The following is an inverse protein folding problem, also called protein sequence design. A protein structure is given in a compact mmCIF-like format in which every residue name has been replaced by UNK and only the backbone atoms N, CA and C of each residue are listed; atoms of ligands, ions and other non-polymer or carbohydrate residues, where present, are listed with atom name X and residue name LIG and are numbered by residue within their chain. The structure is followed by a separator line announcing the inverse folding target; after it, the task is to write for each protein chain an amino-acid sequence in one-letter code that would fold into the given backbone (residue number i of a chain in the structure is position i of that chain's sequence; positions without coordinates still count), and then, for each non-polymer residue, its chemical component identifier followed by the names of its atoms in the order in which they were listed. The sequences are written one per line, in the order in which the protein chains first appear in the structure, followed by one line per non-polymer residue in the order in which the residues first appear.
data_IF_391736998521
#
_entry.id   IF_391736998521
#
_cell.length_a   1.000
_cell.length_b   1.000
_cell.length_c   1.000
_cell.angle_alpha   90.00
_cell.angle_beta   90.00
_cell.angle_gamma   90.00
#
_symmetry.space_group_name_H-M   'P 1'
#
loop_
_entity.id
_entity.type
_entity.pdbx_description
1 polymer ?
#
# COMPACT_ATOMS: atom_id res chain seq x y z
N UNK A 1 -17.74 42.30 48.38
CA UNK A 1 -17.80 41.79 47.11
C UNK A 1 -16.64 42.55 46.15
N UNK A 2 -15.78 41.67 45.68
CA UNK A 2 -14.24 42.67 45.13
C UNK A 2 -13.18 41.36 45.45
N UNK A 3 -13.13 40.42 44.83
CA UNK A 3 -12.19 39.65 44.30
C UNK A 3 -11.39 40.00 42.83
N UNK A 4 -10.19 40.88 43.69
CA UNK A 4 -9.19 40.82 42.65
C UNK A 4 -8.69 39.39 41.80
N UNK A 5 -9.01 39.05 40.47
CA UNK A 5 -8.47 37.42 39.85
C UNK A 5 -7.27 38.21 39.34
N UNK A 6 -5.83 37.48 39.34
CA UNK A 6 -4.54 38.22 39.19
C UNK A 6 -4.63 37.44 37.77
N UNK A 7 -4.06 38.13 36.51
CA UNK A 7 -3.54 38.05 35.58
C UNK A 7 -2.16 37.01 35.27
N UNK A 8 -2.75 35.31 34.68
CA UNK A 8 -1.58 34.73 34.81
C UNK A 8 -1.27 34.80 33.59
N UNK A 9 -0.10 36.24 33.64
CA UNK A 9 0.69 35.89 32.17
C UNK A 9 1.31 34.13 31.67
N UNK A 10 1.13 33.56 30.93
CA UNK A 10 1.81 32.47 30.35
C UNK A 10 2.47 32.80 29.66
N UNK A 11 3.85 33.08 29.74
CA UNK A 11 4.86 33.12 29.28
C UNK A 11 5.56 31.88 28.96
N UNK A 12 5.03 31.56 27.28
CA UNK A 12 5.83 30.19 26.51
C UNK A 12 7.18 30.40 26.32
N UNK A 13 7.87 29.60 27.40
CA UNK A 13 9.16 29.17 27.25
C UNK A 13 9.55 28.56 26.10
N UNK A 14 9.57 29.01 25.03
CA UNK A 14 10.35 28.68 23.57
C UNK A 14 11.75 27.61 24.43
N UNK A 15 11.64 26.55 24.51
CA UNK A 15 13.15 26.01 25.17
C UNK A 15 13.72 25.74 23.84
N UNK A 16 14.76 26.81 23.44
CA UNK A 16 15.93 26.32 22.25
C UNK A 16 16.88 25.37 23.05
N UNK A 17 16.91 24.22 22.30
CA UNK A 17 17.66 23.19 22.74
C UNK A 17 18.89 23.59 22.47
N UNK A 18 19.89 23.70 22.64
CA UNK A 18 21.02 24.30 22.39
C UNK A 18 21.81 22.86 21.02
N UNK A 19 22.07 23.40 19.96
CA UNK A 19 22.46 22.62 19.14
C UNK A 19 23.77 21.60 19.13
N UNK A 20 23.85 20.71 19.38
CA UNK A 20 24.87 20.04 19.63
C UNK A 20 25.92 20.25 18.02
N UNK A 21 27.13 21.07 18.10
CA UNK A 21 28.10 21.24 17.31
C UNK A 21 28.90 19.78 17.69
N UNK A 22 28.89 18.69 16.56
CA UNK A 22 29.61 17.75 16.34
C UNK A 22 31.00 17.99 16.26
N UNK A 23 31.88 18.28 16.47
CA UNK A 23 33.69 18.66 15.86
C UNK A 23 33.89 17.01 14.94
N UNK A 24 33.83 17.78 13.34
CA UNK A 24 34.15 16.59 13.07
C UNK A 24 34.63 16.93 11.33
N UNK A 25 35.06 17.45 10.77
CA UNK A 25 36.01 17.38 9.44
C UNK A 25 37.60 17.94 9.35
N UNK A 26 38.20 17.42 8.89
CA UNK A 26 39.69 17.87 8.33
C UNK A 26 40.20 19.26 8.05
N UNK A 27 39.42 20.18 8.17
CA UNK A 27 39.40 21.49 7.87
C UNK A 27 38.83 22.64 8.73
N UNK A 28 38.28 22.13 10.19
CA UNK A 28 37.94 22.71 11.21
C UNK A 28 36.27 22.78 10.70
N UNK A 29 35.67 23.02 9.92
CA UNK A 29 34.26 22.78 9.07
C UNK A 29 33.10 21.99 9.86
N UNK A 30 31.92 22.93 10.41
CA UNK A 30 31.02 22.47 11.41
C UNK A 30 29.81 22.25 10.28
N UNK A 31 28.86 21.68 10.72
CA UNK A 31 27.27 21.57 10.46
C UNK A 31 26.44 22.34 11.76
N UNK A 32 25.46 22.99 10.99
CA UNK A 32 24.52 23.25 12.04
C UNK A 32 22.75 23.05 11.25
N UNK A 33 22.16 22.97 11.49
CA UNK A 33 20.68 23.04 11.41
C UNK A 33 20.04 24.51 11.63
N UNK A 34 20.32 25.28 10.69
CA UNK A 34 19.68 26.25 10.66
C UNK A 34 18.14 27.10 10.97
N UNK A 35 17.70 26.14 10.66
CA UNK A 35 16.07 26.31 10.59
C UNK A 35 15.51 25.11 11.17
N UNK A 36 15.19 24.65 12.28
CA UNK A 36 14.46 23.60 12.71
C UNK A 36 13.30 23.24 11.89
N UNK A 37 13.27 21.15 11.85
CA UNK A 37 12.09 20.55 11.32
C UNK A 37 10.74 21.62 12.02
N UNK A 38 9.41 21.61 11.69
CA UNK A 38 8.53 21.57 12.75
C UNK A 38 7.30 20.95 12.05
N UNK A 39 7.07 19.61 12.38
CA UNK A 39 6.10 18.64 11.90
C UNK A 39 4.67 19.22 12.43
N UNK A 40 3.97 18.63 10.94
CA UNK A 40 2.41 19.21 11.04
C UNK A 40 1.82 18.46 11.98
N UNK A 41 0.53 19.45 12.03
CA UNK A 41 -0.32 18.88 13.22
C UNK A 41 -1.42 18.06 12.36
N UNK A 42 -1.71 18.95 11.19
CA UNK A 42 -2.61 18.20 10.05
C UNK A 42 -2.43 17.25 9.30
N UNK A 43 -2.34 16.03 9.28
CA UNK A 43 -1.94 14.68 8.86
C UNK A 43 -2.24 14.91 7.01
N UNK A 44 -0.80 14.49 6.29
CA UNK A 44 -0.59 14.86 4.52
C UNK A 44 -0.98 15.98 4.48
N UNK A 45 -0.12 16.66 5.15
CA UNK A 45 0.70 18.33 4.89
C UNK A 45 2.66 17.60 5.13
N UNK A 46 3.26 18.08 4.03
CA UNK A 46 4.59 18.53 4.59
C UNK A 46 4.65 18.84 6.23
N UNK A 47 5.89 19.08 6.68
CA UNK A 47 6.69 19.50 8.03
C UNK A 47 6.15 21.22 7.49
N UNK A 48 5.34 21.70 8.91
CA UNK A 48 4.73 22.92 8.55
C UNK A 48 6.21 23.56 8.50
N UNK A 49 7.18 23.62 8.90
CA UNK A 49 8.53 24.29 8.96
C UNK A 49 9.91 23.24 8.38
N UNK A 50 9.75 23.85 7.18
CA UNK A 50 11.07 22.82 6.32
C UNK A 50 12.53 23.12 6.88
N UNK A 51 13.21 21.99 7.29
CA UNK A 51 14.53 22.48 7.74
C UNK A 51 15.31 23.04 6.58
N UNK A 52 16.46 24.20 7.12
CA UNK A 52 17.24 24.44 6.54
C UNK A 52 18.74 23.85 7.58
N UNK A 53 20.08 23.45 6.73
CA UNK A 53 21.28 23.44 7.48
C UNK A 53 22.40 23.96 6.54
N UNK A 54 23.12 24.79 7.28
CA UNK A 54 24.40 25.59 7.09
C UNK A 54 26.01 25.08 7.30
N UNK A 55 26.74 24.69 6.05
CA UNK A 55 27.81 24.48 6.50
C UNK A 55 28.97 25.64 6.94
N UNK A 56 29.36 25.36 7.87
CA UNK A 56 29.99 26.57 8.52
C UNK A 56 31.27 25.70 8.08
N UNK A 57 32.76 27.34 8.20
CA UNK A 57 34.20 27.11 7.90
C UNK A 57 34.40 27.55 9.66
N UNK A 58 35.47 27.12 10.17
CA UNK A 58 36.13 27.35 11.69
C UNK A 58 35.67 28.70 12.23
N UNK A 59 36.08 29.91 11.24
CA UNK A 59 35.69 30.78 11.74
C UNK A 59 33.79 31.24 12.02
N UNK A 60 33.07 30.19 11.78
CA UNK A 60 31.60 30.22 12.36
C UNK A 60 31.05 31.04 10.97
N UNK A 61 31.46 31.40 9.50
CA UNK A 61 30.95 32.00 8.06
C UNK A 61 30.36 30.82 7.46
N UNK A 62 29.55 30.62 6.77
CA UNK A 62 29.05 29.45 5.99
C UNK A 62 29.80 29.36 4.61
N UNK A 63 30.36 28.21 4.64
CA UNK A 63 31.14 27.39 3.49
C UNK A 63 31.04 27.69 2.30
N UNK A 64 30.49 29.04 1.37
CA UNK A 64 29.99 29.22 0.18
C UNK A 64 30.71 28.84 -1.03
N UNK A 65 31.94 28.27 -0.70
CA UNK A 65 32.38 27.48 -1.70
C UNK A 65 31.77 26.18 -2.13
N UNK A 66 31.34 25.22 -1.11
CA UNK A 66 30.21 24.13 -1.09
C UNK A 66 29.33 23.76 -1.89
N UNK A 67 29.81 23.27 -2.75
CA UNK A 67 28.65 22.41 -3.59
C UNK A 67 28.04 21.23 -3.33
N UNK A 68 28.36 20.61 -2.29
CA UNK A 68 28.21 19.10 -2.06
C UNK A 68 26.64 18.96 -1.38
N UNK A 69 26.71 17.88 -1.50
CA UNK A 69 25.19 17.11 -1.32
C UNK A 69 24.59 17.20 0.20
N UNK A 70 23.67 17.54 0.47
CA UNK A 70 22.83 17.28 2.43
C UNK A 70 21.72 16.11 2.28
N UNK A 71 21.94 15.37 2.74
CA UNK A 71 20.92 13.87 3.14
C UNK A 71 19.84 14.15 4.16
N UNK A 72 19.13 14.06 4.28
CA UNK A 72 18.34 13.84 5.81
C UNK A 72 17.97 12.47 5.96
N UNK A 73 17.75 12.15 7.20
CA UNK A 73 17.28 11.27 7.58
C UNK A 73 16.78 11.17 8.60
N UNK A 74 15.72 10.43 9.37
CA UNK A 74 15.27 10.61 10.86
C UNK A 74 16.56 9.68 11.36
N UNK A 75 16.89 10.20 12.61
CA UNK A 75 18.23 9.74 13.20
C UNK A 75 16.95 9.42 15.08
N UNK A 76 16.67 9.79 15.29
CA UNK A 76 15.62 9.26 16.27
C UNK A 76 14.43 9.13 15.76
N UNK A 77 13.42 7.45 15.92
CA UNK A 77 12.66 7.44 15.11
C UNK A 77 11.93 6.22 15.67
N UNK A 78 11.03 6.66 16.75
CA UNK A 78 10.36 5.66 17.28
C UNK A 78 9.43 4.81 16.74
N UNK A 79 9.07 5.18 16.00
CA UNK A 79 7.52 4.70 15.14
C UNK A 79 8.21 3.54 14.03
N UNK A 80 9.68 4.10 14.15
CA UNK A 80 10.25 2.80 12.33
C UNK A 80 9.47 3.70 11.55
N UNK A 81 9.34 4.98 11.67
CA UNK A 81 9.32 5.93 10.07
C UNK A 81 9.80 5.89 8.92
N UNK A 82 9.47 6.65 8.18
CA UNK A 82 10.24 7.28 6.91
C UNK A 82 10.49 8.14 6.25
N UNK A 83 11.15 8.76 6.04
CA UNK A 83 10.87 10.50 5.47
C UNK A 83 11.24 10.20 4.04
N UNK A 84 9.64 10.66 3.65
CA UNK A 84 9.40 10.72 2.14
C UNK A 84 9.79 12.17 1.72
N UNK A 85 9.57 12.95 -0.12
CA UNK A 85 9.66 13.75 -0.43
C UNK A 85 11.47 13.83 -0.96
N UNK A 86 11.95 15.44 -1.23
CA UNK A 86 13.37 15.24 -1.44
C UNK A 86 14.31 14.93 -0.47
N UNK A 87 14.95 13.77 0.02
CA UNK A 87 15.45 14.02 1.13
C UNK A 87 16.93 14.15 1.09
N UNK A 88 16.85 15.04 0.01
CA UNK A 88 18.69 15.73 -0.93
C UNK A 88 18.62 16.64 -1.30
N UNK A 89 19.14 17.58 -0.42
CA UNK A 89 19.50 19.55 -0.87
C UNK A 89 21.37 19.52 -1.29
N UNK A 90 21.04 20.19 -2.50
CA UNK A 90 22.10 20.94 -2.93
C UNK A 90 22.80 21.96 -1.68
N UNK A 91 23.84 21.92 -1.50
CA UNK A 91 24.62 23.58 -0.62
C UNK A 91 24.82 24.41 -1.76
N UNK A 92 23.83 25.44 -1.61
CA UNK A 92 23.87 26.99 -2.37
C UNK A 92 24.69 27.74 -1.49
N UNK A 93 25.48 28.33 -1.62
CA UNK A 93 26.07 29.47 -0.58
C UNK A 93 25.93 28.78 0.41
N UNK A 94 26.93 27.56 1.02
CA UNK A 94 27.35 27.10 2.06
C UNK A 94 25.52 26.31 2.83
N UNK A 95 24.58 26.90 2.22
CA UNK A 95 22.77 26.65 2.71
C UNK A 95 22.30 25.19 1.96
N UNK A 96 21.98 24.28 2.56
CA UNK A 96 21.39 23.06 2.08
C UNK A 96 19.80 23.43 2.35
N UNK A 97 18.75 23.39 1.64
CA UNK A 97 17.09 23.83 1.95
C UNK A 97 16.34 22.53 1.30
N UNK A 98 15.23 21.54 2.60
CA UNK A 98 14.97 21.30 2.14
C UNK A 98 13.28 21.80 2.28
N UNK A 99 12.43 21.32 1.00
CA UNK A 99 11.25 21.71 0.59
C UNK A 99 9.75 21.41 0.90
N UNK A 100 10.11 19.88 1.07
CA UNK A 100 8.94 19.02 0.93
C UNK A 100 8.80 17.79 1.53
N UNK A 101 10.02 18.03 2.77
CA UNK A 101 9.93 16.73 3.49
C UNK A 101 8.40 16.69 4.20
N UNK A 102 8.16 14.99 4.49
CA UNK A 102 7.49 14.46 5.26
C UNK A 102 7.43 13.09 5.93
N UNK A 103 7.04 13.27 7.07
CA UNK A 103 6.93 11.73 8.03
C UNK A 103 6.01 11.09 7.72
N UNK A 104 6.26 9.71 7.53
CA UNK A 104 5.38 8.41 7.36
C UNK A 104 5.44 7.20 8.26
N UNK A 105 4.80 6.47 8.69
CA UNK A 105 3.99 7.24 9.71
C UNK A 105 4.14 8.47 10.83
N UNK A 106 3.19 9.04 11.56
CA UNK A 106 3.18 9.97 12.06
C UNK A 106 3.91 9.63 13.92
N UNK A 107 4.10 10.52 14.77
CA UNK A 107 4.47 9.88 15.90
C UNK A 107 5.13 11.21 16.60
N UNK A 108 5.38 11.09 17.88
CA UNK A 108 6.34 11.84 18.88
C UNK A 108 7.82 11.88 18.90
N UNK A 109 8.81 12.60 19.25
CA UNK A 109 10.15 12.81 19.85
C UNK A 109 11.09 12.36 18.47
N UNK A 110 10.46 12.30 17.02
CA UNK A 110 11.79 12.43 16.09
C UNK A 110 12.79 13.22 16.55
N UNK A 111 13.47 12.89 15.64
CA UNK A 111 14.68 13.93 15.43
C UNK A 111 15.43 13.65 13.97
N UNK A 112 15.30 14.77 13.19
CA UNK A 112 16.24 13.94 11.98
C UNK A 112 17.93 14.60 12.20
N UNK A 113 18.39 13.76 11.04
CA UNK A 113 20.09 13.49 11.03
C UNK A 113 20.44 14.09 9.44
N UNK A 114 20.81 15.25 9.42
CA UNK A 114 21.73 15.42 8.36
C UNK A 114 22.88 15.37 7.98
N UNK A 115 23.43 14.56 6.96
CA UNK A 115 24.98 14.51 6.73
C UNK A 115 25.24 14.88 5.39
N UNK A 116 26.22 15.99 5.34
CA UNK A 116 26.75 16.38 4.18
C UNK A 116 27.68 15.10 3.77
N UNK A 117 27.69 14.83 2.42
CA UNK A 117 28.45 14.30 0.84
C UNK A 117 29.46 14.96 0.77
N UNK A 118 30.53 15.18 1.03
CA UNK A 118 31.37 15.58 0.10
C UNK A 118 32.35 14.50 -0.74
N UNK A 119 32.55 15.66 -2.38
CA UNK A 119 33.06 14.52 -3.23
C UNK A 119 34.87 14.02 -2.90
N UNK A 120 35.14 14.71 -1.75
CA UNK A 120 37.07 15.29 -1.24
C UNK A 120 36.79 14.46 -0.01
N UNK A 121 37.81 13.75 -0.07
CA UNK A 121 37.94 12.03 1.14
C UNK A 121 37.81 13.11 2.14
N UNK A 122 37.37 13.51 2.99
CA UNK A 122 37.26 14.16 4.50
C UNK A 122 37.06 12.80 5.53
N UNK A 123 37.97 12.69 6.01
CA UNK A 123 38.00 11.23 7.01
C UNK A 123 36.61 10.68 8.21
N UNK A 124 35.64 12.20 8.12
CA UNK A 124 34.40 12.20 8.63
C UNK A 124 33.21 12.14 8.21
N UNK A 125 31.83 11.94 7.69
CA UNK A 125 31.00 12.78 7.11
C UNK A 125 30.43 13.89 8.21
N UNK A 126 30.62 15.08 7.88
CA UNK A 126 30.18 16.09 8.39
C UNK A 126 28.03 16.31 8.94
N UNK A 127 27.58 15.59 10.13
CA UNK A 127 26.65 15.53 10.70
C UNK A 127 26.14 16.63 11.79
N UNK A 128 24.64 16.73 11.51
CA UNK A 128 24.11 17.90 12.25
C UNK A 128 22.73 17.21 12.61
N UNK A 129 22.33 17.20 13.98
CA UNK A 129 20.93 16.96 14.64
C UNK A 129 19.88 17.62 14.88
N UNK A 130 18.88 17.70 14.12
CA UNK A 130 17.42 19.03 14.79
C UNK A 130 17.44 18.67 16.54
N UNK A 131 16.45 19.68 16.54
CA UNK A 131 15.74 19.28 18.11
C UNK A 131 14.88 18.36 17.57
N UNK A 132 14.20 17.93 18.87
CA UNK A 132 12.79 16.79 19.47
C UNK A 132 11.84 17.60 18.24
N UNK A 133 10.69 16.70 17.46
CA UNK A 133 9.80 17.30 16.91
C UNK A 133 8.69 16.28 17.13
N UNK A 134 7.28 16.71 17.19
CA UNK A 134 6.16 15.84 16.80
C UNK A 134 5.71 16.02 15.41
N UNK A 135 5.21 14.99 14.57
CA UNK A 135 4.60 14.82 12.96
C UNK A 135 3.23 14.34 13.44
N UNK A 136 2.16 14.70 12.79
CA UNK A 136 1.08 14.23 12.74
C UNK A 136 1.23 12.70 11.62
N UNK A 137 2.30 12.85 10.23
CA UNK A 137 2.74 12.18 9.71
C UNK A 137 1.68 12.48 8.74
N UNK A 138 2.22 11.65 7.46
CA UNK A 138 1.51 11.73 6.04
C UNK A 138 0.32 11.05 5.89
N UNK A 139 -0.66 11.75 5.36
CA UNK A 139 -2.44 10.68 5.17
C UNK A 139 -2.10 9.55 4.42
N UNK A 140 -2.64 8.67 4.93
CA UNK A 140 -2.67 7.51 4.38
C UNK A 140 -4.01 6.57 3.80
N UNK A 141 -3.91 5.81 3.16
CA UNK A 141 -5.12 5.38 2.60
C UNK A 141 -5.08 4.04 1.74
N UNK A 142 -5.82 3.01 1.75
CA UNK A 142 -5.96 1.46 1.04
C UNK A 142 -6.19 2.19 -0.63
N UNK A 143 -6.17 1.31 -1.46
CA UNK A 143 -6.41 1.55 -3.24
C UNK A 143 -6.16 0.37 -3.44
N UNK A 144 -7.43 0.01 -4.04
CA UNK A 144 -6.95 -1.41 -4.85
C UNK A 144 -6.43 -1.19 -6.46
N UNK A 145 -5.39 -1.25 -6.58
CA UNK A 145 -4.76 -0.80 -7.75
C UNK A 145 -4.88 -2.58 -8.58
N UNK A 146 -5.05 -3.22 -8.61
CA UNK A 146 -5.24 -4.42 -9.06
C UNK A 146 -6.58 -5.23 -8.51
N UNK A 147 -7.98 -4.81 -9.45
CA UNK A 147 -9.47 -5.45 -8.87
C UNK A 147 -9.32 -7.09 -9.23
N UNK A 148 -10.17 -7.60 -8.04
CA UNK A 148 -9.95 -9.11 -8.09
C UNK A 148 -10.84 -9.39 -9.50
N UNK A 149 -10.51 -10.64 -9.68
CA UNK A 149 -10.95 -11.17 -10.81
C UNK A 149 -10.24 -12.88 -10.77
N UNK A 150 -11.59 -13.51 -11.12
CA UNK A 150 -11.32 -15.16 -11.15
C UNK A 150 -10.22 -15.31 -12.68
N UNK A 151 -9.96 -16.77 -12.27
CA UNK A 151 -9.04 -17.33 -13.32
C UNK A 151 -9.08 -18.53 -12.48
N UNK A 152 -9.19 -20.06 -13.11
CA UNK A 152 -8.79 -20.70 -13.11
C UNK A 152 -7.96 -21.54 -13.43
N UNK A 153 -7.18 -22.35 -12.21
CA UNK A 153 -6.11 -22.75 -12.23
C UNK A 153 -6.12 -24.71 -12.73
N UNK A 154 -4.79 -25.05 -12.82
CA UNK A 154 -5.53 -26.46 -13.14
C UNK A 154 -6.08 -27.26 -12.84
N UNK A 155 -6.22 -27.37 -11.56
CA UNK A 155 -7.17 -27.68 -11.00
C UNK A 155 -8.66 -27.24 -10.82
N UNK A 156 -9.26 -26.50 -11.97
CA UNK A 156 -10.19 -25.84 -11.65
C UNK A 156 -10.11 -24.71 -10.66
N UNK A 157 -9.78 -24.61 -9.71
CA UNK A 157 -10.19 -23.26 -8.54
C UNK A 157 -9.74 -22.67 -8.59
N UNK A 158 -10.60 -21.82 -8.47
CA UNK A 158 -11.40 -20.06 -8.36
C UNK A 158 -10.30 -19.56 -8.07
N UNK A 159 -8.59 -18.99 -8.54
CA UNK A 159 -7.48 -18.20 -7.98
C UNK A 159 -8.21 -16.57 -8.40
N UNK A 160 -8.02 -15.88 -7.38
CA UNK A 160 -8.07 -14.21 -7.44
C UNK A 160 -6.51 -13.62 -7.04
N UNK A 161 -6.19 -12.40 -7.60
CA UNK A 161 -5.11 -11.96 -7.82
C UNK A 161 -5.25 -10.43 -7.38
N UNK A 162 -5.89 -9.70 -6.19
CA UNK A 162 -5.93 -8.53 -5.83
C UNK A 162 -4.45 -7.85 -5.44
N UNK A 163 -4.35 -6.68 -6.17
CA UNK A 163 -3.14 -5.98 -5.09
C UNK A 163 -3.73 -4.84 -4.77
N UNK A 164 -3.31 -4.49 -3.50
CA UNK A 164 -3.80 -2.63 -2.49
C UNK A 164 -2.48 -2.32 -2.34
N UNK A 165 -2.21 -0.87 -2.82
CA UNK A 165 -1.33 -0.28 -2.29
C UNK A 165 -1.87 0.51 -1.04
N UNK A 166 -0.82 1.30 -0.57
CA UNK A 166 -0.91 2.43 0.51
C UNK A 166 -1.10 3.27 -0.02
N UNK A 167 -1.70 4.25 -0.37
CA UNK A 167 -1.60 5.81 -1.34
C UNK A 167 -1.61 6.94 -0.39
N UNK A 168 -1.09 7.99 -0.98
CA UNK A 168 -1.32 9.23 -0.13
C UNK A 168 -2.36 9.83 -0.43
N UNK A 169 -3.09 10.82 -0.07
CA UNK A 169 -4.77 11.59 -0.74
C UNK A 169 -4.76 11.87 -2.46
N UNK A 170 -3.58 12.40 -2.53
CA UNK A 170 -3.67 12.53 -4.06
C UNK A 170 -3.09 11.46 -4.96
N UNK A 171 -3.25 10.06 -4.20
CA UNK A 171 -3.01 8.75 -4.64
C UNK A 171 -1.71 7.88 -5.50
N UNK A 172 -1.18 9.24 -4.91
CA UNK A 172 0.93 8.69 -4.91
C UNK A 172 0.89 7.23 -4.21
N UNK A 173 1.40 6.18 -4.90
CA UNK A 173 1.91 4.91 -3.62
C UNK A 173 2.99 5.33 -2.55
N UNK A 174 2.68 5.30 -1.34
CA UNK A 174 3.85 5.20 -0.09
C UNK A 174 4.61 4.14 -0.46
N UNK A 175 5.73 3.86 -0.86
CA UNK A 175 6.93 2.66 -1.09
C UNK A 175 6.98 2.41 -0.10
N UNK A 176 7.44 2.91 1.01
CA UNK A 176 7.68 2.80 2.67
C UNK A 176 6.27 2.05 3.35
N UNK A 177 5.46 1.92 3.34
CA UNK A 177 4.33 1.83 3.79
C UNK A 177 4.36 -0.13 4.20
N UNK A 178 4.06 -0.57 5.69
CA UNK A 178 4.29 -2.02 5.58
C UNK A 178 3.35 -2.34 6.51
N UNK A 179 2.38 -2.21 6.13
CA UNK A 179 0.90 -2.12 6.61
C UNK A 179 0.63 -3.28 6.18
N UNK A 180 0.03 -4.14 7.20
CA UNK A 180 -0.28 -5.30 6.96
C UNK A 180 -1.80 -5.29 6.47
N UNK A 181 -2.39 -6.07 5.02
CA UNK A 181 -3.78 -5.96 4.80
C UNK A 181 -4.02 -7.24 4.61
N UNK A 182 -5.25 -7.76 5.60
CA UNK A 182 -6.34 -8.44 5.14
C UNK A 182 -7.34 -8.34 4.20
N UNK A 183 -7.90 -9.45 3.72
CA UNK A 183 -9.19 -9.73 2.98
C UNK A 183 -9.89 -10.38 3.61
N UNK A 184 -11.76 -10.06 3.07
CA UNK A 184 -12.36 -10.63 3.39
C UNK A 184 -13.25 -10.37 2.54
N UNK A 185 -14.51 -11.57 2.61
CA UNK A 185 -15.76 -11.78 1.65
C UNK A 185 -16.82 -10.46 2.11
N UNK A 186 -17.05 -9.82 1.38
CA UNK A 186 -18.62 -8.98 1.65
C UNK A 186 -19.75 -9.24 1.04
N UNK A 187 -19.87 -9.50 -0.55
CA UNK A 187 -20.94 -10.03 -1.28
C UNK A 187 -20.68 -11.60 -1.38
N UNK A 188 -21.30 -12.46 -0.83
CA UNK A 188 -21.41 -13.59 -0.88
C UNK A 188 -22.45 -14.62 -1.92
N UNK A 189 -23.17 -14.30 -2.78
CA UNK A 189 -24.07 -14.69 -3.17
C UNK A 189 -24.44 -16.91 -3.46
N UNK A 190 -23.36 -17.01 -3.39
CA UNK A 190 -22.93 -18.44 -3.34
C UNK A 190 -22.89 -19.34 -2.25
N UNK A 191 -22.43 -18.74 -1.10
CA UNK A 191 -21.99 -19.08 -0.02
C UNK A 191 -20.66 -19.60 0.09
N UNK A 192 -19.79 -19.11 -0.87
CA UNK A 192 -18.65 -19.45 -1.15
C UNK A 192 -17.28 -19.53 0.00
N UNK A 193 -16.46 -19.70 0.58
CA UNK A 193 -15.30 -19.18 1.61
C UNK A 193 -14.51 -19.14 1.09
N UNK A 194 -12.78 -18.34 1.11
CA UNK A 194 -11.66 -18.95 0.90
C UNK A 194 -10.81 -20.59 1.27
N UNK A 195 -10.66 -20.86 0.60
CA UNK A 195 -9.91 -22.19 0.47
C UNK A 195 -8.84 -21.95 1.36
N UNK A 196 -8.77 -23.59 2.66
CA UNK A 196 -7.53 -23.21 4.13
C UNK A 196 -6.15 -23.32 3.43
N UNK A 197 -5.88 -22.82 2.19
CA UNK A 197 -4.85 -22.71 1.56
C UNK A 197 -4.51 -21.37 1.30
N UNK A 198 -5.35 -20.68 1.19
CA UNK A 198 -5.38 -19.13 0.85
C UNK A 198 -4.72 -18.07 2.50
N UNK A 199 -3.95 -17.39 1.93
CA UNK A 199 -3.24 -16.33 2.87
C UNK A 199 -4.37 -14.82 2.78
N UNK A 200 -5.20 -14.99 3.88
CA UNK A 200 -5.66 -13.72 4.28
C UNK A 200 -4.86 -12.59 4.77
N UNK A 201 -4.00 -12.36 5.09
CA UNK A 201 -3.43 -11.40 5.55
C UNK A 201 -1.82 -11.13 5.06
N UNK A 202 -1.64 -10.24 3.89
CA UNK A 202 -0.46 -9.80 3.36
C UNK A 202 0.32 -8.57 3.83
N UNK A 203 1.61 -8.62 4.71
CA UNK A 203 2.17 -7.15 4.64
C UNK A 203 2.40 -6.23 3.80
N UNK A 204 2.53 -5.69 3.43
CA UNK A 204 2.70 -4.39 2.32
C UNK A 204 4.41 -4.38 2.10
N UNK A 205 4.60 -4.41 0.67
CA UNK A 205 6.05 -4.83 0.80
C UNK A 205 6.61 -3.26 -0.56
N UNK A 206 7.09 -2.74 -0.56
CA UNK A 206 7.48 -1.44 -1.48
C UNK A 206 6.03 -0.41 -1.80
N UNK A 207 4.75 -0.51 -0.15
CA UNK A 207 4.11 -0.01 -0.30
C UNK A 207 2.51 -1.02 -0.56
N UNK A 208 2.94 -2.11 -0.92
CA UNK A 208 1.78 -3.17 -2.49
C UNK A 208 1.58 -4.36 -0.97
N UNK A 209 0.05 -4.90 -0.92
CA UNK A 209 0.07 -6.05 -0.83
C UNK A 209 -0.29 -6.64 -1.22
N UNK A 210 0.51 -7.59 -2.02
CA UNK A 210 -0.20 -8.28 -3.43
C UNK A 210 -0.72 -9.83 -3.37
N UNK A 211 -1.53 -10.12 -3.42
CA UNK A 211 -2.25 -11.43 -2.59
C UNK A 211 -2.55 -12.52 -3.80
N UNK A 212 -0.89 -12.92 -4.01
CA UNK A 212 -0.50 -13.81 -4.92
C UNK A 212 -1.47 -15.68 -4.11
N UNK A 213 -2.10 -15.52 -2.96
CA UNK A 213 -2.65 -16.72 -2.88
C UNK A 213 -3.97 -16.78 -2.16
N UNK A 214 -4.68 -16.53 -3.10
CA UNK A 214 -6.16 -15.80 -2.40
C UNK A 214 -6.72 -16.95 -3.93
N UNK A 215 -7.69 -18.44 -3.16
CA UNK A 215 -8.45 -19.34 -3.83
C UNK A 215 -9.99 -18.90 -2.96
N UNK A 216 -11.10 -19.15 -3.78
CA UNK A 216 -12.20 -19.11 -3.05
C UNK A 216 -13.31 -20.58 -3.76
N UNK A 217 -13.57 -20.87 -2.86
CA UNK A 217 -14.47 -22.17 -2.99
C UNK A 217 -15.84 -21.73 -3.50
N UNK A 218 -16.53 -22.47 -4.05
CA UNK A 218 -17.78 -22.72 -4.75
C UNK A 218 -17.92 -21.40 -5.82
N UNK A 219 -16.54 -20.90 -5.89
CA UNK A 219 -16.94 -19.90 -7.45
C UNK A 219 -16.65 -20.05 -8.72
N UNK A 220 -16.16 -21.65 -8.84
CA UNK A 220 -16.10 -22.31 -10.15
C UNK A 220 -17.12 -23.83 -10.67
N UNK A 221 -17.75 -24.26 -9.25
CA UNK A 221 -18.81 -25.28 -9.34
C UNK A 221 -20.12 -25.57 -9.50
N UNK A 222 -20.48 -25.81 -11.04
CA UNK A 222 -21.61 -27.09 -11.01
C UNK A 222 -20.65 -28.38 -11.07
N UNK A 223 -19.44 -28.44 -10.85
CA UNK A 223 -18.67 -29.33 -10.83
C UNK A 223 -18.01 -30.20 -10.11
N UNK A 224 -18.26 -29.79 -8.37
CA UNK A 224 -17.82 -30.60 -7.36
C UNK A 224 -18.48 -31.61 -7.87
N UNK A 225 -17.92 -33.01 -7.24
CA UNK A 225 -18.62 -34.24 -7.04
C UNK A 225 -19.49 -34.41 -6.03
N UNK A 226 -20.64 -34.52 -6.01
CA UNK A 226 -21.52 -34.48 -5.52
C UNK A 226 -22.29 -32.69 -4.85
N UNK A 227 -21.67 -31.97 -6.38
CA UNK A 227 -22.54 -30.53 -5.61
C UNK A 227 -24.07 -31.07 -6.42
N UNK A 228 -25.40 -30.52 -5.90
CA UNK A 228 -26.75 -30.78 -6.54
C UNK A 228 -26.83 -29.98 -7.26
N UNK A 229 -27.09 -29.60 -8.54
CA UNK A 229 -27.28 -28.73 -9.49
C UNK A 229 -28.75 -28.53 -9.86
N UNK A 230 -28.50 -27.26 -8.66
CA UNK A 230 -29.81 -25.96 -8.83
C UNK A 230 -30.39 -25.82 -10.23
N UNK A 231 -31.08 -26.45 -10.77
CA UNK A 231 -31.43 -25.93 -12.15
C UNK A 231 -32.49 -24.68 -12.30
N UNK A 232 -32.62 -23.83 -10.74
CA UNK A 232 -33.70 -22.89 -10.76
C UNK A 232 -33.38 -21.62 -11.78
N UNK A 233 -34.44 -20.64 -12.15
CA UNK A 233 -33.83 -19.84 -12.73
C UNK A 233 -33.79 -18.65 -11.63
N UNK A 234 -32.17 -18.84 -11.45
CA UNK A 234 -31.46 -17.73 -10.34
C UNK A 234 -31.37 -16.79 -11.63
N UNK A 235 -31.88 -15.50 -10.40
CA UNK A 235 -31.18 -13.73 -11.26
C UNK A 235 -30.08 -13.92 -11.07
N UNK A 236 -29.35 -13.13 -12.42
CA UNK A 236 -27.72 -13.36 -12.89
C UNK A 236 -26.76 -12.43 -11.90
N UNK A 237 -27.56 -11.99 -10.70
CA UNK A 237 -26.45 -10.90 -9.69
C UNK A 237 -25.98 -11.91 -8.71
N UNK A 238 -24.94 -13.11 -9.54
CA UNK A 238 -23.89 -13.88 -8.77
C UNK A 238 -21.97 -13.41 -8.28
N UNK A 239 -22.71 -12.22 -8.09
CA UNK A 239 -21.14 -11.24 -8.10
C UNK A 239 -20.70 -11.14 -6.98
N UNK A 240 -19.18 -11.52 -6.97
CA UNK A 240 -18.54 -11.21 -5.54
C UNK A 240 -18.19 -9.64 -5.52
N UNK A 241 -17.88 -9.26 -4.06
CA UNK A 241 -16.97 -8.37 -3.65
C UNK A 241 -15.91 -9.08 -2.53
N UNK A 242 -14.40 -7.81 -2.67
CA UNK A 242 -14.04 -8.35 -1.45
C UNK A 242 -13.57 -7.27 -0.89
N UNK A 243 -13.48 -7.12 0.56
CA UNK A 243 -13.40 -6.01 1.32
C UNK A 243 -11.80 -6.30 2.09
N UNK A 244 -10.88 -5.11 1.60
CA UNK A 244 -9.20 -4.68 2.24
C UNK A 244 -9.38 -4.02 3.47
N UNK A 245 -9.00 -4.64 4.45
CA UNK A 245 -8.81 -3.96 5.87
C UNK A 245 -6.92 -3.57 6.15
N UNK A 246 -6.71 -2.63 6.69
CA UNK A 246 -5.45 -2.95 8.33
C UNK A 246 -5.76 -1.88 8.88
N UNK A 247 -4.97 -2.09 10.37
CA UNK A 247 -5.18 -1.36 10.98
C UNK A 247 -4.70 0.22 10.85
N UNK A 248 -5.74 1.24 10.93
CA UNK A 248 -5.61 2.69 10.96
C UNK A 248 -6.21 3.29 9.56
N UNK A 249 -6.37 2.19 8.79
CA UNK A 249 -7.04 2.51 7.48
C UNK A 249 -8.54 2.57 7.26
N UNK A 250 -9.04 2.86 6.38
CA UNK A 250 -10.26 2.64 6.20
C UNK A 250 -10.86 2.00 5.64
N UNK A 251 -11.23 0.32 5.08
CA UNK A 251 -11.64 -0.24 4.43
C UNK A 251 -12.13 0.01 2.91
N UNK A 252 -11.46 -0.77 2.06
CA UNK A 252 -12.01 -0.75 0.70
C UNK A 252 -12.61 -1.74 -0.08
N UNK A 253 -13.42 -1.57 -0.74
CA UNK A 253 -14.47 -2.55 -1.53
C UNK A 253 -13.49 -2.52 -3.09
N UNK A 254 -13.61 -3.79 -3.28
CA UNK A 254 -13.57 -4.20 -4.79
C UNK A 254 -14.79 -4.02 -5.72
N UNK A 255 -14.68 -3.30 -7.31
CA UNK A 255 -15.72 -3.40 -7.89
C UNK A 255 -15.96 -4.89 -7.94
N UNK A 256 -17.31 -5.22 -8.28
CA UNK A 256 -17.94 -6.69 -8.55
C UNK A 256 -17.58 -7.50 -9.28
N UNK A 257 -16.96 -8.65 -9.24
CA UNK A 257 -16.57 -9.79 -9.92
C UNK A 257 -17.02 -10.72 -10.00
N UNK A 258 -17.63 -11.18 -11.63
CA UNK A 258 -18.32 -12.92 -11.68
C UNK A 258 -17.21 -13.68 -11.60
N UNK A 259 -17.97 -15.19 -10.60
CA UNK A 259 -17.33 -16.45 -10.66
C UNK A 259 -18.10 -17.16 -11.88
N UNK A 260 -17.93 -16.40 -12.97
CA UNK A 260 -18.34 -17.41 -14.29
C UNK A 260 -18.53 -18.90 -14.24
N UNK A 261 -19.10 -19.77 -13.94
CA UNK A 261 -19.16 -21.36 -14.66
C UNK A 261 -18.40 -21.26 -16.11
N UNK A 262 -17.44 -21.62 -16.45
CA UNK A 262 -17.10 -22.05 -17.59
C UNK A 262 -18.32 -22.91 -17.83
N UNK A 263 -18.94 -22.80 -18.36
CA UNK A 263 -20.28 -24.16 -19.00
C UNK A 263 -19.48 -24.80 -20.43
N UNK A 264 -18.79 -25.31 -20.42
CA UNK A 264 -18.69 -26.43 -21.34
C UNK A 264 -19.82 -26.82 -21.90
N UNK A 265 -20.31 -25.92 -23.21
CA UNK A 265 -21.59 -26.55 -23.59
C UNK A 265 -20.49 -27.23 -25.13
N UNK A 266 -20.43 -28.68 -24.60
CA UNK A 266 -20.60 -29.94 -25.33
C UNK A 266 -21.71 -29.48 -26.54
N UNK A 267 -21.84 -29.18 -27.77
CA UNK A 267 -22.78 -29.21 -28.26
C UNK A 267 -21.62 -30.56 -28.94
N UNK A 268 -22.04 -31.18 -28.88
CA UNK A 268 -21.78 -32.65 -29.65
C UNK A 268 -23.30 -32.61 -30.71
N UNK A 269 -23.43 -32.13 -32.03
CA UNK A 269 -24.45 -32.63 -33.22
C UNK A 269 -24.31 -34.30 -32.58
N UNK A 270 -25.34 -34.63 -32.24
CA UNK A 270 -25.81 -36.02 -32.18
C UNK A 270 -26.67 -35.49 -33.84
N UNK A 271 -25.70 -36.68 -35.10
CA UNK A 271 -25.94 -36.47 -36.13
C UNK A 271 -26.94 -37.72 -36.50
N UNK A 272 -27.91 -36.80 -36.69
CA UNK A 272 -29.52 -37.48 -37.12
C UNK A 272 -29.22 -38.54 -38.09
N UNK A 273 -28.77 -39.78 -38.12
CA UNK A 273 -29.07 -40.61 -39.07
C UNK A 273 -30.28 -41.33 -38.66
N UNK A 274 -31.08 -41.06 -38.59
CA UNK A 274 -32.48 -42.42 -38.78
C UNK A 274 -31.95 -42.90 -40.13
N UNK A 275 -31.46 -43.96 -40.27
CA UNK A 275 -31.73 -45.39 -41.18
C UNK A 275 -32.82 -46.07 -40.98
N UNK A 276 -33.66 -45.11 -42.29
CA UNK A 276 -34.72 -45.99 -41.96
C UNK A 276 -34.63 -47.50 -43.48
N UNK A 277 -34.58 -48.17 -42.22
CA UNK A 277 -34.65 -49.42 -42.91
C UNK A 277 -35.43 -49.75 -44.11
N UNK A 278 -35.70 -50.13 -45.04
CA UNK A 278 -36.70 -50.41 -46.57
C UNK A 278 -37.48 -51.95 -45.83
N UNK A 279 -39.30 -51.36 -46.27
CA UNK A 279 -39.73 -52.79 -45.33
C UNK A 279 -39.44 -54.10 -46.56
N UNK A 280 -38.70 -55.23 -46.09
CA UNK A 280 -38.71 -56.44 -46.78
C UNK A 280 -40.22 -57.13 -47.30
N UNK A 281 -39.93 -56.91 -48.70
CA UNK A 281 -41.52 -57.63 -49.56
C UNK A 281 -41.72 -59.12 -48.76
N UNK A 282 -42.22 -60.06 -48.49
CA UNK A 282 -42.48 -61.18 -48.78
C UNK A 282 -42.27 -61.44 -50.10
N UNK A 283 -42.28 -62.37 -50.84
CA UNK A 283 -42.80 -63.18 -52.38
C UNK A 283 -42.65 -64.60 -51.59
N UNK A 284 -44.01 -64.76 -52.08
CA UNK A 284 -44.32 -66.07 -53.19
C UNK A 284 -44.08 -67.17 -51.94
N UNK A 285 -45.02 -68.69 -51.77
CA UNK A 285 -45.20 -69.64 -51.06
C UNK A 285 -45.64 -70.12 -50.11
N UNK A 286 -47.39 -69.89 -49.64
CA UNK A 286 -48.31 -70.97 -49.48
C UNK A 286 -47.81 -71.10 -47.41
N UNK A 287 -49.16 -70.70 -46.58
CA UNK A 287 -49.72 -70.75 -45.40
C UNK A 287 -48.78 -69.68 -44.43
N UNK A 288 -49.70 -68.89 -44.08
CA UNK A 288 -50.20 -68.48 -42.64
C UNK A 288 -48.88 -67.70 -42.20
N UNK A 289 -49.38 -66.11 -42.00
CA UNK A 289 -49.04 -65.38 -40.72
C UNK A 289 -50.45 -64.99 -40.21
N UNK A 290 -50.97 -65.44 -39.01
CA UNK A 290 -52.36 -64.63 -38.70
C UNK A 290 -51.53 -64.43 -36.97
N UNK A 291 -51.46 -63.13 -36.57
CA UNK A 291 -51.93 -62.87 -35.19
C UNK A 291 -50.57 -62.44 -34.72
#
# INVERSE_FOLDING_TARGET
MGRRMGEWWAVLFLSAALVGVLPGAADGASMVVSTQPVGNTIKGRMLETQPTVTVLLDDGRPDVSNSGMVMASLGVNPTAASLNGHTQAQLYNGVATFTDLVVYPGGQDFQMKFTAMSSDVVPEPLEAMSANFFAAGQEAKLMIVTHPRITLDADRRGAVAPVVAVVDDLGNELPMATATVSVSITRNPNSGSFTPNSVLSVPAEGGRAAFGSLWLTRAATMNEPGATIDTGPRGYDETYTLSFSAPGFAAVESEQFDVSPLVVVSRQPSSDRVVSAPPVWCQGGLEGCMG
#
